data_IF_126269339328
#
_entry.id   IF_126269339328
#
_cell.length_a   1.000
_cell.length_b   1.000
_cell.length_c   1.000
_cell.angle_alpha   90.00
_cell.angle_beta   90.00
_cell.angle_gamma   90.00
#
_symmetry.space_group_name_H-M   'P 1'
#
loop_
_entity.id
_entity.type
_entity.pdbx_description
1 polymer ?
#
# COMPACT_ATOMS: atom_id res chain seq x y z
N UNK A 1 7.09 -43.59 -10.84
CA UNK A 1 7.05 -43.71 -9.50
C UNK A 1 8.24 -41.84 -8.93
N UNK A 2 7.89 -41.25 -8.42
CA UNK A 2 9.23 -40.08 -8.31
C UNK A 2 8.65 -40.76 -7.00
N UNK A 3 10.23 -40.81 -6.51
CA UNK A 3 10.45 -41.04 -5.11
C UNK A 3 9.93 -39.45 -4.17
N UNK A 4 9.43 -39.61 -3.27
CA UNK A 4 9.57 -38.15 -2.28
C UNK A 4 10.71 -37.59 -1.98
N UNK A 5 10.49 -36.23 -2.03
CA UNK A 5 12.12 -35.75 -2.01
C UNK A 5 12.11 -35.62 -0.74
N UNK A 6 13.07 -35.75 -0.02
CA UNK A 6 13.74 -35.42 1.52
C UNK A 6 13.49 -34.20 1.79
N UNK A 7 13.17 -33.50 2.68
CA UNK A 7 12.60 -33.01 3.64
C UNK A 7 13.70 -31.55 3.21
N UNK A 8 15.22 -32.08 3.23
CA UNK A 8 16.06 -31.00 2.77
C UNK A 8 15.78 -30.63 1.47
N UNK A 9 15.95 -31.65 0.41
CA UNK A 9 15.41 -31.47 -0.63
C UNK A 9 14.28 -30.09 -1.55
N UNK A 10 13.57 -30.94 -0.09
CA UNK A 10 12.33 -29.99 -0.51
C UNK A 10 12.47 -28.43 -0.01
N UNK A 11 13.22 -28.05 1.26
CA UNK A 11 13.69 -26.23 1.79
C UNK A 11 14.49 -26.31 0.81
N UNK A 12 15.41 -26.99 -0.01
CA UNK A 12 16.34 -26.34 -1.06
C UNK A 12 15.55 -25.74 -2.54
N UNK A 13 14.37 -26.76 -2.41
CA UNK A 13 13.72 -26.20 -3.78
C UNK A 13 12.73 -24.70 -3.32
N UNK A 14 12.42 -24.63 -2.27
CA UNK A 14 11.67 -23.48 -1.78
C UNK A 14 12.11 -22.51 -1.83
N UNK A 15 12.93 -22.40 -1.36
CA UNK A 15 14.14 -21.49 -1.54
C UNK A 15 14.56 -20.90 -2.61
N UNK A 16 15.05 -21.73 -3.46
CA UNK A 16 15.42 -21.57 -4.54
C UNK A 16 14.31 -20.98 -5.56
N UNK A 17 13.35 -21.33 -5.29
CA UNK A 17 12.02 -20.41 -5.87
C UNK A 17 11.74 -19.25 -5.43
N UNK A 18 11.38 -19.21 -3.60
CA UNK A 18 11.55 -17.34 -3.46
C UNK A 18 12.79 -16.81 -4.04
N UNK A 19 13.88 -17.33 -3.85
CA UNK A 19 15.16 -16.52 -4.46
C UNK A 19 15.47 -16.41 -6.23
N UNK A 20 13.99 -16.50 -6.82
CA UNK A 20 14.36 -16.49 -8.21
C UNK A 20 13.77 -15.11 -8.67
N UNK A 21 12.90 -13.89 -7.55
CA UNK A 21 12.75 -12.74 -8.04
C UNK A 21 11.95 -11.82 -7.23
N UNK A 22 12.17 -10.54 -7.17
CA UNK A 22 12.10 -9.97 -5.89
C UNK A 22 10.63 -9.72 -5.62
N UNK A 23 9.71 -10.09 -6.02
CA UNK A 23 8.39 -9.59 -6.12
C UNK A 23 7.81 -10.82 -5.69
N UNK A 24 8.27 -12.38 -5.36
CA UNK A 24 7.97 -13.35 -4.80
C UNK A 24 7.80 -13.68 -3.49
N UNK A 25 9.02 -13.55 -2.37
CA UNK A 25 9.06 -13.71 -1.32
C UNK A 25 8.52 -11.91 -0.75
N UNK A 26 8.84 -11.14 -1.21
CA UNK A 26 8.34 -9.96 -0.94
C UNK A 26 6.53 -9.58 -0.98
N UNK A 27 6.09 -10.27 -1.83
CA UNK A 27 4.29 -10.38 -1.99
C UNK A 27 3.70 -11.06 -1.22
N UNK A 28 4.65 -12.49 -0.83
CA UNK A 28 4.33 -13.49 -0.02
C UNK A 28 4.22 -13.00 1.52
N UNK A 29 5.00 -12.26 1.59
CA UNK A 29 5.18 -11.50 2.63
C UNK A 29 4.01 -10.55 3.09
N UNK A 30 3.78 -9.40 1.87
CA UNK A 30 2.57 -8.72 1.94
C UNK A 30 1.33 -9.09 2.31
N UNK A 31 1.02 -11.01 1.49
CA UNK A 31 -0.22 -11.00 2.02
C UNK A 31 -0.26 -11.97 3.39
N UNK A 32 0.83 -11.89 4.03
CA UNK A 32 0.83 -12.57 5.46
C UNK A 32 0.36 -10.79 5.99
N UNK A 33 0.95 -10.06 5.97
CA UNK A 33 0.96 -8.76 6.70
C UNK A 33 -0.51 -8.33 5.83
N UNK A 34 -1.55 -8.46 5.02
CA UNK A 34 -2.62 -7.80 5.17
C UNK A 34 -3.40 -8.70 5.55
N UNK A 35 -3.58 -9.56 6.68
CA UNK A 35 -4.18 -10.42 7.03
C UNK A 35 -4.04 -10.14 8.76
N UNK A 36 -2.53 -10.28 9.02
CA UNK A 36 -2.11 -10.20 10.04
C UNK A 36 -2.92 -9.07 11.20
N UNK A 37 -2.07 -8.06 10.22
CA UNK A 37 -2.77 -6.89 11.30
C UNK A 37 -3.86 -6.23 11.74
N UNK A 38 -4.68 -6.25 10.24
CA UNK A 38 -6.24 -6.38 10.06
C UNK A 38 -6.66 -7.47 11.37
N UNK A 39 -6.26 -8.99 11.41
CA UNK A 39 -6.81 -9.50 12.00
C UNK A 39 -6.58 -8.84 13.47
N UNK A 40 -5.46 -8.01 14.34
CA UNK A 40 -5.46 -7.83 15.42
C UNK A 40 -6.29 -6.43 15.32
N UNK A 41 -5.99 -5.67 14.38
CA UNK A 41 -7.09 -4.34 14.49
C UNK A 41 -8.78 -4.52 14.64
N UNK A 42 -9.40 -5.64 14.41
CA UNK A 42 -10.52 -6.70 14.10
C UNK A 42 -10.81 -6.47 15.49
N UNK A 43 -9.93 -7.26 16.27
CA UNK A 43 -9.76 -7.59 17.15
C UNK A 43 -10.12 -6.66 18.85
N UNK A 44 -8.94 -5.70 18.05
CA UNK A 44 -8.66 -4.42 19.36
C UNK A 44 -10.07 -3.72 19.44
N UNK A 45 -10.35 -3.46 17.88
CA UNK A 45 -12.15 -2.59 17.49
C UNK A 45 -13.18 -3.41 18.32
N UNK A 46 -13.14 -4.72 18.50
CA UNK A 46 -14.45 -5.67 18.88
C UNK A 46 -14.06 -5.30 20.58
N UNK A 47 -12.60 -5.70 21.20
CA UNK A 47 -12.48 -5.20 22.64
C UNK A 47 -12.73 -3.93 22.97
N UNK A 48 -12.76 -2.87 22.62
CA UNK A 48 -13.12 -1.46 22.38
C UNK A 48 -14.81 -1.95 22.48
N UNK A 49 -15.44 -2.31 21.73
CA UNK A 49 -16.75 -2.33 21.37
C UNK A 49 -17.40 -2.71 22.06
N UNK A 50 -16.86 -4.19 22.33
CA UNK A 50 -17.88 -5.36 22.89
C UNK A 50 -17.37 -5.48 24.74
N UNK A 51 -16.13 -4.45 25.21
CA UNK A 51 -16.01 -4.59 26.34
C UNK A 51 -15.04 -6.15 26.91
N UNK A 52 -14.21 -6.64 25.90
CA UNK A 52 -13.27 -7.64 26.41
C UNK A 52 -12.66 -7.25 27.62
N UNK A 53 -12.47 -7.79 28.91
CA UNK A 53 -11.98 -7.24 30.01
C UNK A 53 -10.63 -7.77 29.70
N UNK A 54 -10.02 -9.08 29.41
CA UNK A 54 -8.68 -9.49 29.53
C UNK A 54 -8.42 -9.45 27.61
N UNK A 55 -8.83 -8.99 26.85
CA UNK A 55 -8.26 -8.39 25.90
C UNK A 55 -6.40 -7.95 25.74
N UNK A 56 -5.60 -7.59 25.78
CA UNK A 56 -4.01 -7.31 25.87
C UNK A 56 -4.08 -6.00 24.92
N UNK A 57 -3.83 -4.77 25.87
CA UNK A 57 -4.11 -3.30 25.85
C UNK A 57 -2.43 -3.11 25.18
N UNK A 58 -2.59 -2.69 23.85
CA UNK A 58 -1.40 -1.97 23.02
C UNK A 58 -0.05 -1.18 23.98
N UNK A 59 0.79 -1.07 23.63
CA UNK A 59 2.09 -0.24 24.65
C UNK A 59 1.69 1.47 23.98
N UNK A 60 1.16 1.62 23.20
CA UNK A 60 0.82 2.66 22.38
C UNK A 60 -0.36 2.90 22.36
N UNK A 61 -0.75 3.88 21.55
CA UNK A 61 -2.29 4.17 20.97
C UNK A 61 -2.71 3.29 19.94
N UNK A 62 -3.91 2.60 20.09
CA UNK A 62 -3.97 1.54 18.97
C UNK A 62 -3.89 1.73 17.79
N UNK A 63 -4.44 3.22 17.44
CA UNK A 63 -4.86 3.83 16.17
C UNK A 63 -3.31 4.40 15.54
N UNK A 64 -2.52 4.52 16.09
CA UNK A 64 -0.69 4.58 15.82
C UNK A 64 -0.46 3.19 15.69
N UNK A 65 -0.28 2.20 16.19
CA UNK A 65 -0.17 0.73 16.14
C UNK A 65 -0.83 0.31 14.87
N UNK A 66 -2.38 0.38 14.06
CA UNK A 66 -2.77 0.52 12.89
C UNK A 66 -2.13 1.04 11.96
N UNK A 67 -2.10 2.55 11.87
CA UNK A 67 -1.25 3.49 11.06
C UNK A 67 -0.25 3.45 10.42
N UNK A 68 0.77 2.89 11.81
CA UNK A 68 2.34 2.38 11.66
C UNK A 68 2.35 1.19 10.71
N UNK A 69 1.91 0.34 11.15
CA UNK A 69 1.81 -1.08 10.39
C UNK A 69 1.38 -0.97 9.25
N UNK A 70 0.28 -1.07 8.90
CA UNK A 70 -0.58 -0.54 7.39
C UNK A 70 0.29 -0.10 6.44
N UNK A 71 1.08 1.04 6.92
CA UNK A 71 1.17 2.16 5.88
C UNK A 71 2.77 1.78 5.66
N UNK A 72 3.60 1.30 6.84
CA UNK A 72 5.03 1.01 6.63
C UNK A 72 5.19 -0.32 7.16
N UNK A 73 4.91 -1.54 7.03
CA UNK A 73 4.36 -2.56 6.64
C UNK A 73 3.91 -3.25 6.03
N UNK A 74 2.60 -3.15 5.94
CA UNK A 74 1.31 -3.89 4.94
C UNK A 74 2.38 -3.43 3.31
N UNK A 75 1.46 -2.21 2.96
CA UNK A 75 2.05 -2.22 1.57
C UNK A 75 3.25 -1.87 1.01
N UNK A 76 4.49 -1.65 1.74
CA UNK A 76 5.69 -1.41 1.13
C UNK A 76 6.04 -2.68 1.01
N UNK A 77 5.86 -4.11 1.39
CA UNK A 77 6.09 -5.19 1.20
C UNK A 77 5.76 -5.48 -0.63
N UNK A 78 4.52 -5.11 -0.70
CA UNK A 78 4.09 -4.75 -2.29
C UNK A 78 5.04 -4.05 -3.01
N UNK A 79 5.29 -2.97 -2.46
CA UNK A 79 5.72 -1.77 -3.16
C UNK A 79 7.36 -2.10 -3.60
N UNK A 80 8.14 -2.51 -2.35
CA UNK A 80 9.69 -3.03 -2.56
C UNK A 80 9.56 -4.53 -3.78
N UNK A 81 8.32 -5.46 -3.87
CA UNK A 81 8.43 -6.63 -4.10
C UNK A 81 8.20 -5.64 -6.05
N UNK A 82 7.17 -4.89 -5.99
CA UNK A 82 7.39 -3.81 -7.76
C UNK A 82 8.16 -3.58 -7.92
N UNK A 83 8.89 -2.65 -7.26
CA UNK A 83 10.33 -1.65 -7.75
C UNK A 83 10.92 -2.26 -7.88
N UNK A 84 11.56 -2.95 -6.86
CA UNK A 84 12.71 -4.24 -6.88
C UNK A 84 13.00 -5.34 -8.43
N UNK A 85 11.64 -5.18 -9.10
CA UNK A 85 11.03 -6.27 -10.01
C UNK A 85 11.16 -5.19 -11.22
N UNK A 86 10.66 -3.81 -11.18
CA UNK A 86 10.09 -2.87 -12.30
C UNK A 86 11.38 -1.71 -12.66
N UNK A 87 12.11 -1.64 -11.49
CA UNK A 87 12.91 -0.41 -11.50
C UNK A 87 13.94 -1.19 -12.40
N UNK A 88 14.82 -2.08 -12.45
CA UNK A 88 15.57 -2.34 -13.45
C UNK A 88 15.16 -1.88 -14.55
N UNK A 89 14.08 -2.69 -15.09
CA UNK A 89 13.53 -2.80 -16.48
C UNK A 89 12.95 -1.18 -17.16
N UNK A 90 12.43 -0.64 -16.01
CA UNK A 90 12.07 1.12 -16.13
C UNK A 90 13.54 1.45 -17.20
N UNK A 91 14.64 1.65 -16.19
CA UNK A 91 15.24 2.04 -16.69
C UNK A 91 16.74 2.06 -17.07
N UNK A 92 16.69 0.56 -17.99
CA UNK A 92 17.85 -0.49 -18.34
C UNK A 92 18.84 -0.78 -17.17
N UNK A 93 18.76 -0.70 -16.33
CA UNK A 93 19.68 -1.26 -15.36
C UNK A 93 19.66 -3.04 -14.79
N UNK A 94 20.82 -3.33 -14.08
CA UNK A 94 21.04 -4.62 -13.66
C UNK A 94 19.88 -5.19 -12.88
N UNK A 95 19.61 -6.38 -13.21
CA UNK A 95 18.93 -7.07 -12.07
C UNK A 95 18.58 -6.85 -10.32
N UNK A 96 18.36 -6.57 -9.70
CA UNK A 96 18.42 -6.77 -8.22
C UNK A 96 18.60 -8.56 -7.78
N UNK A 97 19.85 -8.77 -7.50
CA UNK A 97 19.83 -9.71 -6.61
C UNK A 97 19.96 -10.78 -5.49
N UNK A 98 19.65 -11.68 -5.21
CA UNK A 98 18.37 -12.27 -4.00
C UNK A 98 19.50 -11.54 -2.82
N UNK A 99 20.22 -11.27 -2.78
CA UNK A 99 21.55 -11.30 -1.49
C UNK A 99 20.63 -9.65 -1.31
N UNK A 100 20.39 -8.60 -1.98
CA UNK A 100 19.51 -7.66 -1.86
C UNK A 100 18.08 -7.47 -1.59
N UNK A 101 17.33 -8.29 -2.15
CA UNK A 101 15.90 -8.44 -1.63
C UNK A 101 15.46 -9.32 -0.65
N UNK A 102 16.08 -10.61 -0.27
CA UNK A 102 15.77 -11.54 0.81
C UNK A 102 15.76 -10.46 1.73
N UNK A 103 16.90 -10.08 2.66
CA UNK A 103 17.11 -8.93 3.72
C UNK A 103 16.23 -8.04 3.75
N UNK A 104 15.65 -7.75 2.99
CA UNK A 104 14.10 -6.32 2.74
C UNK A 104 13.30 -7.30 3.23
N UNK A 105 12.69 -8.64 2.25
CA UNK A 105 11.37 -9.11 3.00
C UNK A 105 11.58 -10.03 4.40
N UNK A 106 12.88 -10.32 4.49
CA UNK A 106 12.82 -10.79 5.93
C UNK A 106 13.11 -9.77 7.11
N UNK A 107 13.52 -8.44 7.00
CA UNK A 107 13.91 -7.66 8.06
C UNK A 107 11.82 -6.65 8.12
N UNK A 108 11.69 -6.21 6.51
CA UNK A 108 10.33 -5.59 6.98
C UNK A 108 9.34 -6.98 7.66
N UNK A 109 9.28 -8.28 7.02
CA UNK A 109 8.17 -8.94 7.75
C UNK A 109 8.68 -9.53 8.91
N UNK A 110 9.79 -9.58 9.52
CA UNK A 110 10.24 -10.12 10.56
C UNK A 110 9.74 -8.69 11.71
N UNK A 111 10.29 -7.41 11.17
CA UNK A 111 9.66 -6.66 11.95
C UNK A 111 8.48 -6.54 12.69
N UNK A 112 7.62 -6.52 11.11
CA UNK A 112 6.19 -6.06 10.92
C UNK A 112 5.10 -7.31 12.05
N UNK A 113 5.63 -8.99 12.13
CA UNK A 113 5.55 -9.76 13.25
C UNK A 113 5.27 -9.77 14.63
N UNK A 114 6.56 -8.99 14.65
CA UNK A 114 7.19 -9.32 16.15
C UNK A 114 6.83 -7.36 16.18
N UNK A 115 6.03 -6.56 15.53
CA UNK A 115 5.63 -5.33 16.25
C UNK A 115 4.07 -5.85 16.50
N UNK A 116 3.47 -6.38 15.58
CA UNK A 116 1.66 -7.04 15.55
C UNK A 116 1.92 -7.69 17.08
N UNK A 117 3.08 -8.46 17.41
CA UNK A 117 3.01 -9.57 18.74
C UNK A 117 3.23 -8.64 19.84
N UNK A 118 4.07 -7.37 19.43
CA UNK A 118 4.13 -6.40 20.89
C UNK A 118 2.90 -5.20 20.79
N UNK A 119 1.88 -5.36 20.12
CA UNK A 119 1.14 -4.76 20.10
C UNK A 119 -0.02 -5.26 20.85
N UNK A 120 -0.16 -6.67 21.30
CA UNK A 120 -0.58 -7.31 22.83
C UNK A 120 0.20 -7.12 24.14
N UNK A 121 0.16 -5.60 24.12
CA UNK A 121 1.02 -5.73 25.36
C UNK A 121 2.66 -5.52 26.08
N UNK A 122 3.59 -6.34 24.66
CA UNK A 122 4.75 -5.81 24.77
C UNK A 122 5.85 -5.29 24.05
N UNK A 123 5.80 -4.19 24.71
CA UNK A 123 6.60 -2.96 24.44
C UNK A 123 7.98 -3.41 23.84
N UNK A 124 8.52 -4.16 24.58
CA UNK A 124 10.29 -4.46 24.05
C UNK A 124 10.18 -4.91 22.35
N UNK A 125 8.92 -6.13 22.25
CA UNK A 125 9.26 -6.78 21.23
C UNK A 125 8.28 -5.83 19.74
N UNK A 126 7.49 -4.67 20.31
CA UNK A 126 6.99 -3.37 19.47
C UNK A 126 8.36 -2.71 18.93
N UNK A 127 9.19 -2.03 19.80
CA UNK A 127 10.09 -1.69 19.82
C UNK A 127 11.25 -2.66 18.94
N UNK A 128 11.73 -4.13 19.35
CA UNK A 128 12.67 -4.84 18.74
C UNK A 128 11.70 -4.51 17.12
N UNK A 129 10.39 -5.21 17.11
CA UNK A 129 10.03 -5.01 15.31
C UNK A 129 9.93 -3.67 14.70
N UNK A 130 9.91 -2.68 15.19
CA UNK A 130 10.04 -1.47 14.26
C UNK A 130 11.33 -0.89 13.77
N UNK A 131 12.46 -1.70 14.96
CA UNK A 131 13.89 -1.45 14.70
C UNK A 131 13.80 -2.54 13.68
N UNK A 132 13.92 -3.36 13.49
CA UNK A 132 13.94 -4.27 12.67
C UNK A 132 13.41 -4.05 11.63
N UNK A 133 12.45 -3.60 11.27
CA UNK A 133 11.83 -3.11 9.80
C UNK A 133 12.40 -2.08 9.16
N UNK A 134 12.57 -0.80 10.12
CA UNK A 134 13.66 -0.01 9.61
C UNK A 134 14.66 -0.41 8.78
N UNK A 135 15.87 -1.39 9.33
CA UNK A 135 17.41 -2.17 8.90
C UNK A 135 17.00 -2.40 7.56
N UNK A 136 15.01 -3.56 7.10
CA UNK A 136 14.75 -3.40 5.89
C UNK A 136 14.57 -2.66 5.31
N UNK A 137 14.26 -1.14 5.65
CA UNK A 137 13.69 -0.11 4.73
C UNK A 137 15.24 0.47 4.39
N UNK A 138 16.25 0.40 5.06
CA UNK A 138 17.55 1.03 4.87
C UNK A 138 18.05 -0.11 3.33
N UNK A 139 17.71 -1.50 3.62
CA UNK A 139 18.53 -2.55 2.51
C UNK A 139 17.96 -2.01 1.54
N UNK A 140 16.65 -1.85 1.32
CA UNK A 140 15.83 -1.54 0.35
C UNK A 140 15.69 -0.17 -0.45
N UNK A 141 16.13 0.56 0.19
CA UNK A 141 16.13 2.20 -0.02
C UNK A 141 17.32 2.42 -0.94
N UNK A 142 18.52 1.59 -0.29
CA UNK A 142 20.11 1.64 -0.59
C UNK A 142 19.89 0.81 -2.07
N UNK A 143 19.37 -0.17 -1.94
CA UNK A 143 19.14 -1.14 -3.07
C UNK A 143 18.58 0.21 -4.26
N UNK A 144 17.44 0.21 -4.24
CA UNK A 144 16.99 1.34 -4.88
C UNK A 144 17.47 2.25 -5.60
N UNK A 145 18.27 3.12 -4.63
CA UNK A 145 19.22 4.08 -4.89
C UNK A 145 20.15 3.44 -5.81
N UNK A 146 20.96 2.60 -5.07
CA UNK A 146 21.61 1.68 -6.62
C UNK A 146 21.49 1.66 -8.42
N UNK A 147 19.92 0.75 -8.16
CA UNK A 147 19.46 1.10 -9.80
C UNK A 147 19.98 2.44 -9.78
N UNK A 148 19.13 3.13 -9.51
CA UNK A 148 19.07 4.63 -10.32
C UNK A 148 20.49 5.16 -10.52
N UNK A 149 20.92 4.99 -9.51
CA UNK A 149 22.67 5.48 -9.77
C UNK A 149 23.08 5.02 -11.50
N UNK A 150 23.35 3.56 -10.95
CA UNK A 150 23.63 2.85 -12.48
C UNK A 150 23.16 3.24 -13.68
N UNK A 151 21.79 3.25 -13.56
CA UNK A 151 20.51 3.56 -14.79
C UNK A 151 21.07 4.64 -15.81
N UNK A 152 20.78 3.99 -17.04
CA UNK A 152 21.14 4.65 -18.49
C UNK A 152 20.12 6.10 -18.78
N UNK A 153 19.24 5.12 -18.28
CA UNK A 153 17.68 6.63 -18.31
C UNK A 153 17.15 6.95 -17.29
N UNK A 154 17.52 8.59 -16.95
CA UNK A 154 16.91 9.36 -15.95
C UNK A 154 15.41 9.13 -16.64
N UNK A 155 14.80 8.72 -15.61
CA UNK A 155 12.95 8.72 -15.41
C UNK A 155 12.28 8.99 -14.17
N UNK A 156 11.71 9.95 -14.74
CA UNK A 156 11.12 11.01 -13.17
C UNK A 156 10.22 9.75 -12.31
N UNK A 157 9.72 8.86 -12.62
CA UNK A 157 8.88 8.15 -12.24
C UNK A 157 9.71 7.42 -11.32
N UNK A 158 10.84 6.84 -11.43
CA UNK A 158 12.25 5.94 -10.69
C UNK A 158 12.36 6.89 -9.55
N UNK A 159 12.57 8.47 -9.67
CA UNK A 159 12.64 9.48 -8.84
C UNK A 159 11.66 9.96 -7.58
N UNK A 160 10.78 10.19 -8.33
CA UNK A 160 9.52 10.07 -7.59
C UNK A 160 9.26 8.87 -6.43
N UNK A 161 9.18 7.61 -7.38
CA UNK A 161 9.13 6.70 -6.00
C UNK A 161 10.24 6.18 -5.10
N UNK A 162 11.40 6.52 -5.12
CA UNK A 162 12.95 7.25 -4.79
C UNK A 162 12.48 8.22 -3.88
N UNK A 163 12.03 9.09 -3.80
CA UNK A 163 11.99 9.89 -2.97
C UNK A 163 10.89 9.76 -1.99
N UNK A 164 9.48 9.24 -2.62
CA UNK A 164 8.92 9.06 -1.39
C UNK A 164 8.92 7.16 -0.26
N UNK A 165 10.05 6.78 -1.09
CA UNK A 165 10.59 5.30 -0.11
C UNK A 165 11.73 6.08 0.81
N UNK A 166 12.39 7.76 0.41
CA UNK A 166 12.76 8.02 1.65
C UNK A 166 12.43 8.78 2.83
N UNK A 167 10.90 9.66 2.24
CA UNK A 167 10.36 9.81 2.83
C UNK A 167 9.25 9.05 4.39
N UNK A 168 9.30 7.76 3.53
CA UNK A 168 8.93 6.82 4.20
C UNK A 168 9.88 5.98 5.27
N UNK A 169 11.17 6.14 4.76
CA UNK A 169 12.21 5.80 5.63
C UNK A 169 12.58 7.21 7.00
N UNK A 170 12.43 8.27 6.44
CA UNK A 170 12.08 9.28 7.49
C UNK A 170 11.46 9.25 8.63
N UNK A 171 9.71 9.26 7.85
CA UNK A 171 8.96 8.76 8.81
C UNK A 171 9.09 7.34 9.83
N UNK A 172 9.25 6.78 9.53
CA UNK A 172 9.93 5.06 10.45
C UNK A 172 10.88 5.63 11.15
N UNK A 173 12.14 6.70 11.12
CA UNK A 173 12.55 7.03 11.62
C UNK A 173 12.26 7.61 12.73
N UNK A 174 11.37 8.76 12.60
CA UNK A 174 10.79 9.89 13.09
C UNK A 174 10.32 8.76 14.60
N UNK A 175 9.06 7.94 14.19
CA UNK A 175 8.33 7.05 14.91
C UNK A 175 9.27 5.90 15.85
N UNK A 176 10.51 5.97 15.35
CA UNK A 176 11.12 5.25 16.00
C UNK A 176 12.35 6.31 17.16
N UNK A 177 12.49 7.07 17.14
CA UNK A 177 13.04 8.26 17.79
C UNK A 177 12.38 8.78 18.75
N UNK A 178 10.60 8.73 18.44
CA UNK A 178 9.88 8.71 19.59
C UNK A 178 9.34 7.73 20.41
N UNK A 179 9.60 5.98 19.73
CA UNK A 179 9.10 5.36 20.69
C UNK A 179 10.47 4.86 21.24
N UNK A 180 11.72 5.09 20.96
CA UNK A 180 12.99 4.17 21.80
C UNK A 180 13.61 5.73 22.86
N UNK A 181 13.59 6.75 22.05
CA UNK A 181 14.19 7.89 22.73
C UNK A 181 13.72 8.89 23.66
N UNK A 182 12.11 9.11 23.63
CA UNK A 182 11.47 9.77 24.14
C UNK A 182 11.41 11.07 23.37
N UNK A 183 11.87 10.71 21.89
CA UNK A 183 11.74 12.17 21.22
C UNK A 183 9.57 12.86 21.23
N UNK A 184 9.32 14.35 20.86
CA UNK A 184 8.43 14.75 20.96
C UNK A 184 7.30 13.75 20.23
N UNK A 185 6.18 13.83 20.99
CA UNK A 185 4.86 13.72 20.21
C UNK A 185 4.46 13.65 18.82
N UNK A 186 4.81 14.95 18.34
CA UNK A 186 4.63 15.85 16.93
C UNK A 186 5.71 14.65 15.98
N UNK A 187 6.75 13.90 16.10
CA UNK A 187 7.59 12.99 15.78
C UNK A 187 6.81 12.32 15.32
N UNK A 188 5.61 11.59 16.21
CA UNK A 188 5.01 10.49 15.72
C UNK A 188 3.52 11.04 14.70
N UNK A 189 3.50 12.03 14.97
CA UNK A 189 2.30 12.45 14.22
C UNK A 189 3.19 12.56 12.97
N UNK A 190 3.86 13.42 12.78
CA UNK A 190 4.53 13.38 11.43
C UNK A 190 5.00 12.35 10.82
N UNK A 191 5.06 11.30 11.55
CA UNK A 191 5.69 9.85 11.00
C UNK A 191 4.21 9.60 10.22
N UNK A 192 2.85 9.67 10.85
CA UNK A 192 1.64 9.09 10.66
C UNK A 192 1.74 10.12 9.11
N UNK A 193 1.58 11.01 9.62
CA UNK A 193 1.48 11.90 8.17
C UNK A 193 2.49 11.91 6.79
N UNK A 194 3.47 11.60 7.05
CA UNK A 194 4.57 11.07 6.19
C UNK A 194 3.94 9.86 5.37
N UNK A 195 4.06 8.73 6.13
CA UNK A 195 3.15 7.03 5.40
C UNK A 195 2.29 7.51 4.79
N UNK A 196 0.90 8.36 5.02
CA UNK A 196 0.44 8.68 4.02
C UNK A 196 0.68 9.99 2.76
N UNK A 197 1.06 10.81 3.07
CA UNK A 197 1.04 12.13 2.32
C UNK A 197 1.86 12.12 1.40
N UNK A 198 3.67 11.62 2.48
CA UNK A 198 4.48 11.59 1.83
C UNK A 198 5.36 10.87 1.12
N UNK A 199 4.52 9.56 1.39
CA UNK A 199 5.38 8.56 1.22
C UNK A 199 4.44 7.25 0.08
N UNK A 200 2.95 6.78 0.82
CA UNK A 200 2.25 5.79 -0.13
C UNK A 200 1.89 6.17 -1.13
N UNK A 201 0.99 7.90 -1.19
CA UNK A 201 0.37 8.50 -1.98
C UNK A 201 1.22 8.83 -3.10
N UNK A 202 2.11 9.22 -3.01
CA UNK A 202 3.29 9.59 -3.95
C UNK A 202 3.39 8.37 -4.85
N UNK A 203 3.87 7.61 -4.53
CA UNK A 203 3.94 5.94 -4.93
C UNK A 203 2.87 5.32 -5.75
N UNK A 204 1.69 4.94 -5.16
CA UNK A 204 0.78 4.86 -6.02
C UNK A 204 0.40 5.47 -7.25
N UNK A 205 0.17 7.23 -6.99
CA UNK A 205 0.46 7.83 -7.88
C UNK A 205 1.12 8.04 -9.24
N UNK A 206 2.45 7.48 -8.33
CA UNK A 206 3.42 7.77 -9.68
C UNK A 206 3.53 6.32 -10.73
N UNK A 207 3.54 5.20 -9.74
CA UNK A 207 3.19 4.06 -10.53
C UNK A 207 2.07 3.91 -11.31
N UNK A 208 0.20 4.57 -10.80
CA UNK A 208 -0.63 4.85 -11.69
C UNK A 208 -0.46 5.54 -13.03
N UNK A 209 0.30 6.36 -12.54
CA UNK A 209 0.99 7.61 -13.67
C UNK A 209 1.44 7.19 -14.80
N UNK A 210 2.07 5.87 -14.26
CA UNK A 210 3.14 4.79 -15.54
C UNK A 210 2.38 4.03 -16.15
N UNK A 211 1.74 3.34 -15.63
CA UNK A 211 1.11 2.02 -16.05
C UNK A 211 -0.45 1.89 -16.22
N UNK A 212 -0.89 2.71 -15.78
CA UNK A 212 -2.60 2.94 -16.40
C UNK A 212 -2.93 3.38 -17.79
N UNK A 213 -1.69 4.42 -17.71
CA UNK A 213 -2.28 4.90 -19.57
C UNK A 213 -1.12 3.76 -20.45
N UNK A 214 0.16 3.58 -19.56
CA UNK A 214 0.63 2.61 -20.64
C UNK A 214 -0.24 0.87 -20.69
N UNK A 215 -0.64 0.27 -20.04
CA UNK A 215 -1.90 -0.77 -20.01
C UNK A 215 -3.16 -1.14 -21.28
N UNK A 216 -3.51 0.76 -20.66
CA UNK A 216 -4.38 1.01 -21.33
C UNK A 216 -3.98 1.48 -22.84
N UNK A 217 -3.04 1.94 -23.23
CA UNK A 217 -2.44 2.69 -25.00
C UNK A 217 -2.12 0.55 -25.09
N UNK A 218 -1.75 -0.37 -24.78
CA UNK A 218 -1.72 -1.40 -24.83
C UNK A 218 -3.09 -2.36 -25.37
N UNK A 219 -4.23 -1.94 -24.68
CA UNK A 219 -5.13 -3.40 -24.49
C UNK A 219 -5.97 -2.51 -25.66
N UNK A 220 -6.63 -0.94 -25.48
CA UNK A 220 -7.15 -0.16 -26.58
C UNK A 220 -6.47 0.50 -28.01
N UNK A 221 -5.61 -0.33 -28.14
CA UNK A 221 -5.04 0.04 -29.74
C UNK A 221 -6.22 -0.22 -30.91
N UNK A 222 -6.17 0.58 -31.54
CA UNK A 222 -7.57 1.12 -32.74
C UNK A 222 -8.88 1.54 -32.02
N UNK A 223 -9.05 1.55 -30.77
CA UNK A 223 -10.03 2.78 -30.21
C UNK A 223 -10.01 3.94 -30.25
N UNK A 224 -9.45 4.44 -30.84
CA UNK A 224 -8.67 6.33 -31.11
C UNK A 224 -8.70 6.58 -29.47
N UNK A 225 -7.36 5.63 -28.92
CA UNK A 225 -7.34 6.05 -27.27
C UNK A 225 -5.87 6.96 -27.20
N UNK A 226 -5.88 7.68 -26.44
CA UNK A 226 -4.83 9.13 -26.46
C UNK A 226 -4.09 8.90 -25.53
N UNK A 227 -2.73 7.96 -24.91
CA UNK A 227 -1.97 7.68 -23.67
C UNK A 227 -1.50 9.45 -23.39
N UNK A 228 -2.50 9.93 -22.85
CA UNK A 228 -2.29 11.14 -21.82
C UNK A 228 -1.38 11.42 -20.67
N UNK A 229 0.26 11.16 -20.63
CA UNK A 229 0.91 10.99 -19.53
C UNK A 229 1.56 12.25 -19.15
N UNK A 230 0.94 13.70 -18.05
CA UNK A 230 2.45 14.93 -18.49
C UNK A 230 3.35 14.81 -17.62
N UNK A 231 3.85 15.67 -18.25
CA UNK A 231 5.12 15.76 -17.35
C UNK A 231 4.76 16.86 -15.59
N UNK A 232 4.36 17.57 -15.98
CA UNK A 232 3.80 18.90 -15.01
C UNK A 232 2.92 17.84 -13.52
N UNK A 233 2.62 16.93 -13.67
CA UNK A 233 1.26 16.15 -12.76
C UNK A 233 2.23 15.89 -11.46
N UNK A 234 3.44 15.42 -11.78
CA UNK A 234 3.78 14.68 -10.47
C UNK A 234 4.91 15.52 -9.76
N UNK A 235 5.32 16.74 -9.83
CA UNK A 235 5.92 17.76 -9.21
C UNK A 235 4.56 18.56 -8.74
N UNK A 236 3.27 18.63 -9.74
CA UNK A 236 2.78 19.73 -8.89
C UNK A 236 1.94 18.60 -7.84
N UNK A 237 1.70 17.94 -8.36
CA UNK A 237 0.86 16.46 -6.79
C UNK A 237 2.10 16.63 -5.55
N UNK A 238 3.50 16.52 -5.85
CA UNK A 238 4.25 16.64 -4.74
C UNK A 238 4.33 17.56 -4.39
N UNK A 239 4.40 18.90 -4.40
CA UNK A 239 3.86 20.29 -4.04
C UNK A 239 3.02 20.31 -3.27
N UNK A 240 1.58 19.73 -3.65
CA UNK A 240 0.56 20.12 -3.03
C UNK A 240 0.22 19.31 -1.93
N UNK A 241 1.04 17.86 -1.84
CA UNK A 241 0.95 16.66 -1.05
C UNK A 241 2.18 17.16 0.29
N UNK A 242 3.11 18.06 -0.23
CA UNK A 242 4.31 18.51 0.77
C UNK A 242 3.34 19.54 2.11
N UNK A 243 2.54 20.48 0.97
CA UNK A 243 1.98 21.71 1.47
C UNK A 243 0.88 21.15 2.77
N UNK A 244 -0.09 19.85 2.62
CA UNK A 244 -1.22 19.26 2.75
C UNK A 244 -0.25 18.66 4.00
N UNK A 245 0.87 17.90 3.96
CA UNK A 245 1.79 17.30 4.80
C UNK A 245 2.03 18.51 6.13
N UNK A 246 2.61 19.55 5.42
CA UNK A 246 2.98 20.60 6.26
C UNK A 246 1.87 21.28 7.05
N UNK A 247 1.15 21.83 6.54
CA UNK A 247 -0.65 22.40 7.34
C UNK A 247 -1.01 21.40 8.19
N UNK A 248 -1.45 20.40 7.76
CA UNK A 248 -1.97 19.18 7.97
C UNK A 248 -0.86 18.84 9.60
N UNK A 249 0.31 19.00 10.28
CA UNK A 249 1.18 18.76 10.23
C UNK A 249 1.42 20.45 11.97
N UNK A 250 1.60 20.94 11.27
CA UNK A 250 1.43 22.41 12.32
C UNK A 250 -0.31 22.88 12.82
N UNK A 251 -0.88 22.02 12.31
CA UNK A 251 -2.61 22.37 12.45
C UNK A 251 -3.53 23.06 12.10
N UNK A 252 -2.70 23.27 11.08
CA UNK A 252 -2.95 24.46 9.65
C UNK A 252 -4.49 24.37 9.29
N UNK A 253 -5.19 23.41 10.07
CA UNK A 253 -6.40 22.73 9.37
C UNK A 253 -7.48 23.94 8.68
N UNK A 254 -7.62 24.88 8.77
CA UNK A 254 -8.43 25.85 7.88
C UNK A 254 -7.78 26.22 6.62
N UNK A 255 -6.37 25.98 5.88
CA UNK A 255 -6.10 25.96 5.23
C UNK A 255 -5.66 24.77 4.31
N UNK A 256 -6.02 24.16 4.46
CA UNK A 256 -5.69 22.22 3.60
C UNK A 256 -6.66 22.38 2.57
N UNK A 257 -7.90 23.69 2.21
CA UNK A 257 -8.63 23.11 0.75
C UNK A 257 -7.58 23.94 0.16
N UNK A 258 -7.04 24.76 0.57
CA UNK A 258 -5.99 25.22 -0.64
C UNK A 258 -4.73 24.45 -1.44
N UNK A 259 -5.11 23.04 -0.86
CA UNK A 259 -3.86 21.99 -1.83
C UNK A 259 -4.76 20.98 -2.14
N UNK A 260 -5.67 20.75 -1.21
CA UNK A 260 -6.97 19.08 -1.46
C UNK A 260 -8.07 19.93 -2.01
N UNK A 261 -8.76 21.02 -3.12
CA UNK A 261 -9.15 20.69 -3.95
C UNK A 261 -8.23 20.95 -5.16
N UNK A 262 -7.51 21.51 -5.11
CA UNK A 262 -6.44 21.46 -6.49
C UNK A 262 -6.05 20.12 -6.48
N UNK A 263 -5.67 18.87 -5.93
CA UNK A 263 -5.33 18.08 -5.50
C UNK A 263 -6.49 16.80 -5.99
N UNK A 264 -7.79 17.47 -5.83
CA UNK A 264 -8.94 16.57 -6.19
C UNK A 264 -9.07 16.77 -7.95
N UNK A 265 -8.88 17.99 -7.90
CA UNK A 265 -9.47 18.64 -9.77
C UNK A 265 -8.15 18.26 -10.68
N UNK A 266 -6.97 18.05 -9.93
CA UNK A 266 -5.47 17.00 -10.60
C UNK A 266 -6.13 15.61 -11.12
N UNK A 267 -6.26 14.95 -10.04
CA UNK A 267 -6.93 13.71 -10.11
C UNK A 267 -8.11 13.22 -10.55
N UNK A 268 -9.22 13.64 -10.79
CA UNK A 268 -10.36 14.15 -11.47
C UNK A 268 -9.68 13.88 -12.51
N UNK A 269 -8.96 14.81 -13.39
CA UNK A 269 -8.61 15.72 -14.52
C UNK A 269 -8.03 14.00 -14.62
N UNK A 270 -6.78 13.65 -14.46
CA UNK A 270 -6.22 11.75 -14.82
C UNK A 270 -6.93 10.89 -14.72
N UNK A 271 -8.52 10.69 -14.03
CA UNK A 271 -9.31 9.47 -13.91
C UNK A 271 -10.03 9.57 -14.90
N UNK A 272 -10.12 10.58 -15.94
CA UNK A 272 -10.83 11.42 -17.28
C UNK A 272 -9.97 11.33 -17.91
N UNK A 273 -8.83 12.01 -18.46
CA UNK A 273 -8.01 12.10 -19.39
C UNK A 273 -7.47 10.55 -19.18
N UNK A 274 -7.45 9.53 -18.85
CA UNK A 274 -6.85 8.42 -19.02
C UNK A 274 -8.26 7.57 -19.66
N UNK A 275 -9.07 7.92 -19.87
CA UNK A 275 -10.46 7.52 -20.58
C UNK A 275 -10.83 6.23 -19.87
N UNK A 276 -11.24 6.02 -19.20
CA UNK A 276 -11.87 4.38 -18.74
C UNK A 276 -12.84 3.57 -19.34
N UNK A 277 -13.47 4.54 -20.27
CA UNK A 277 -14.91 4.56 -20.78
C UNK A 277 -14.03 3.77 -22.02
N UNK A 278 -13.19 3.49 -22.93
CA UNK A 278 -12.76 2.54 -23.70
C UNK A 278 -11.75 1.76 -23.09
N UNK A 279 -11.73 1.54 -21.91
CA UNK A 279 -10.53 0.56 -21.28
C UNK A 279 -11.06 -0.47 -19.99
N UNK A 280 -12.60 -0.21 -20.30
CA UNK A 280 -13.17 -1.83 -19.17
C UNK A 280 -13.09 -2.88 -19.66
N UNK A 281 -12.50 -3.35 -20.88
CA UNK A 281 -12.40 -4.93 -21.08
C UNK A 281 -10.65 -4.34 -21.79
N UNK A 282 -9.98 -5.88 -21.11
CA UNK A 282 -10.09 -6.97 -19.67
C UNK A 282 -10.12 -6.72 -18.95
N UNK A 283 -11.23 -7.36 -17.83
CA UNK A 283 -11.64 -7.06 -16.26
C UNK A 283 -10.46 -6.65 -15.43
N UNK A 284 -9.20 -6.56 -16.27
CA UNK A 284 -8.30 -6.49 -15.00
C UNK A 284 -7.60 -5.16 -15.18
N UNK A 285 -7.89 -4.46 -16.67
CA UNK A 285 -8.04 -2.70 -16.64
C UNK A 285 -8.68 -2.11 -16.24
N UNK A 286 -10.29 -2.85 -16.22
CA UNK A 286 -11.17 -1.84 -15.34
C UNK A 286 -11.10 -1.94 -14.27
N UNK A 287 -10.57 -2.74 -13.23
CA UNK A 287 -10.33 -2.31 -12.13
C UNK A 287 -9.17 -1.58 -11.65
N UNK A 288 -8.28 -1.64 -12.56
CA UNK A 288 -7.75 -0.58 -12.10
C UNK A 288 -7.67 0.93 -11.70
N UNK A 289 -9.08 1.26 -13.20
CA UNK A 289 -9.48 2.35 -13.38
C UNK A 289 -10.85 2.88 -12.46
N UNK A 290 -11.27 1.62 -11.78
CA UNK A 290 -12.41 2.01 -10.74
C UNK A 290 -11.91 2.12 -9.60
N UNK A 291 -10.59 1.22 -9.47
CA UNK A 291 -9.43 1.83 -8.18
C UNK A 291 -9.15 2.96 -8.00
N UNK A 292 -8.72 4.05 -9.27
CA UNK A 292 -8.01 4.74 -9.70
C UNK A 292 -8.96 6.09 -8.93
N UNK A 293 -10.31 5.68 -9.52
CA UNK A 293 -11.65 6.73 -9.51
C UNK A 293 -11.76 6.65 -7.76
N UNK A 294 -11.51 6.23 -7.15
CA UNK A 294 -11.12 6.38 -5.47
C UNK A 294 -10.30 7.23 -4.92
N UNK A 295 -9.23 7.79 -5.72
CA UNK A 295 -8.58 8.61 -5.46
C UNK A 295 -9.00 9.81 -5.80
N UNK A 296 -9.43 10.66 -6.63
CA UNK A 296 -10.17 12.08 -6.69
C UNK A 296 -11.71 12.05 -5.65
N UNK A 297 -12.71 11.31 -5.38
CA UNK A 297 -13.31 11.03 -4.39
C UNK A 297 -12.85 11.48 -3.19
N UNK A 298 -11.60 10.21 -2.83
CA UNK A 298 -10.95 10.50 -1.13
C UNK A 298 -10.63 12.30 -1.40
N UNK A 299 -10.26 12.99 -2.18
CA UNK A 299 -10.09 14.63 -1.85
C UNK A 299 -11.19 15.26 -2.42
N UNK A 300 -12.24 15.33 -3.08
CA UNK A 300 -12.88 15.49 -2.81
C UNK A 300 -13.37 15.57 -1.13
N UNK A 301 -13.68 14.43 -0.40
CA UNK A 301 -14.13 14.21 0.54
C UNK A 301 -13.07 15.08 1.36
N UNK A 302 -11.79 15.40 1.58
CA UNK A 302 -11.37 15.74 1.75
C UNK A 302 -11.22 17.68 1.75
N UNK A 303 -12.03 17.94 0.90
CA UNK A 303 -12.25 19.12 0.12
C UNK A 303 -12.99 19.37 1.00
N UNK A 304 -14.27 18.82 0.80
CA UNK A 304 -15.62 19.17 1.94
C UNK A 304 -15.40 19.28 3.21
N UNK A 305 -14.60 18.29 4.09
CA UNK A 305 -14.38 18.68 5.06
C UNK A 305 -12.88 20.01 5.66
N UNK A 306 -12.52 20.06 4.52
CA UNK A 306 -11.55 21.35 4.70
C UNK A 306 -12.31 22.70 4.69
N UNK A 307 -13.68 22.78 3.74
CA UNK A 307 -14.40 23.56 3.60
C UNK A 307 -14.72 23.85 4.74
N UNK A 308 -15.39 23.09 5.60
CA UNK A 308 -16.34 22.97 6.63
C UNK A 308 -15.43 24.32 7.74
N UNK A 309 -14.63 23.34 7.53
CA UNK A 309 -13.35 24.16 8.58
C UNK A 309 -13.09 25.20 8.53
N UNK A 310 -13.22 25.49 7.21
CA UNK A 310 -11.81 27.10 7.23
C UNK A 310 -13.53 28.03 7.03
N UNK A 311 -14.50 27.33 7.04
CA UNK A 311 -16.03 28.37 7.37
C UNK A 311 -16.38 28.85 8.58
N UNK A 312 -15.52 27.71 9.63
CA UNK A 312 -15.67 27.55 11.11
C UNK A 312 -16.65 26.72 11.64
N UNK A 313 -17.13 26.13 10.76
CA UNK A 313 -17.33 24.22 11.53
C UNK A 313 -16.56 23.53 11.75
N UNK A 314 -17.32 22.14 12.57
CA UNK A 314 -16.24 21.20 12.75
C UNK A 314 -16.03 20.19 12.34
N UNK A 315 -15.59 19.10 12.73
CA UNK A 315 -15.21 17.50 11.92
C UNK A 315 -17.05 16.59 11.88
N UNK A 316 -16.80 16.76 10.40
CA UNK A 316 -18.19 16.42 9.87
C UNK A 316 -18.06 14.40 9.20
N UNK A 317 -17.14 14.77 8.57
CA UNK A 317 -16.79 13.47 7.89
C UNK A 317 -15.41 12.30 8.48
N UNK A 318 -15.20 13.15 9.65
CA UNK A 318 -14.01 12.26 10.61
C UNK A 318 -12.90 11.84 9.82
N UNK A 319 -12.54 10.26 9.80
CA UNK A 319 -11.74 9.64 9.30
C UNK A 319 -12.12 9.23 7.43
N UNK A 320 -13.44 9.44 7.61
CA UNK A 320 -13.84 8.98 6.08
C UNK A 320 -13.17 9.32 4.78
N UNK A 321 -12.74 10.01 4.55
CA UNK A 321 -11.81 10.72 3.62
C UNK A 321 -10.18 9.91 3.22
N UNK A 322 -9.84 9.82 4.67
CA UNK A 322 -8.49 8.74 4.72
C UNK A 322 -8.77 7.25 4.65
N UNK A 323 -9.87 6.61 4.55
CA UNK A 323 -10.37 5.42 4.47
C UNK A 323 -11.13 5.04 3.14
N UNK A 324 -11.28 6.29 2.29
CA UNK A 324 -11.66 6.37 0.94
C UNK A 324 -10.21 6.16 0.24
N UNK A 325 -9.30 7.11 0.55
CA UNK A 325 -8.01 6.59 -0.05
C UNK A 325 -7.62 5.44 0.71
N UNK A 326 -7.21 5.25 1.76
CA UNK A 326 -6.73 4.05 1.76
C UNK A 326 -6.96 2.48 1.62
N UNK A 327 -8.23 2.59 1.88
CA UNK A 327 -9.58 1.07 1.56
C UNK A 327 -9.86 1.84 -0.06
N UNK A 328 -10.60 2.26 -0.12
CA UNK A 328 -11.31 2.91 -1.84
C UNK A 328 -10.11 2.57 -2.73
N UNK A 329 -9.10 3.63 -2.82
CA UNK A 329 -7.77 3.68 -3.67
C UNK A 329 -6.95 2.42 -2.88
N UNK A 330 -5.88 2.49 -2.10
CA UNK A 330 -4.72 1.44 -1.61
C UNK A 330 -5.02 0.25 -1.87
N UNK A 331 -6.03 0.01 -1.04
CA UNK A 331 -6.58 -1.40 -1.12
C UNK A 331 -6.92 -2.07 -2.10
N UNK A 332 -7.95 -1.07 -3.16
CA UNK A 332 -8.62 -1.74 -4.44
C UNK A 332 -7.09 -1.87 -5.33
N UNK A 333 -6.47 -0.76 -5.21
CA UNK A 333 -5.22 -0.67 -6.49
C UNK A 333 -4.46 -1.71 -5.89
N UNK A 334 -4.09 -2.35 -5.02
CA UNK A 334 -3.07 -3.35 -4.21
C UNK A 334 -3.43 -4.75 -5.16
N UNK A 335 -5.26 -4.97 -4.45
CA UNK A 335 -5.79 -6.25 -5.63
C UNK A 335 -5.71 -6.26 -7.24
N UNK A 336 -5.66 -5.28 -7.75
CA UNK A 336 -5.71 -5.14 -9.04
C UNK A 336 -4.56 -5.05 -9.74
N UNK A 337 -3.52 -3.96 -9.27
CA UNK A 337 -1.65 -4.29 -9.59
C UNK A 337 -1.25 -6.14 -9.09
N UNK A 338 -1.51 -6.39 -7.57
CA UNK A 338 -0.94 -7.40 -7.44
C UNK A 338 -1.59 -8.52 -8.05
N UNK A 339 -2.67 -8.64 -8.31
CA UNK A 339 -3.12 -9.99 -9.46
C UNK A 339 -2.71 -10.24 -10.60
N UNK A 340 -2.67 -8.46 -11.29
CA UNK A 340 -1.78 -8.08 -12.87
C UNK A 340 -0.48 -8.96 -12.39
N UNK A 341 0.14 -8.54 -11.77
CA UNK A 341 1.91 -8.69 -11.90
C UNK A 341 1.89 -10.13 -11.45
N UNK A 342 1.42 -10.44 -10.52
CA UNK A 342 1.05 -12.01 -10.01
C UNK A 342 1.17 -12.92 -11.46
N UNK A 343 0.11 -12.66 -11.84
CA UNK A 343 0.07 -13.60 -13.12
C UNK A 343 0.50 -13.52 -14.30
N UNK A 344 1.16 -12.05 -14.32
CA UNK A 344 1.91 -12.04 -15.63
C UNK A 344 3.47 -12.60 -15.54
N UNK A 345 3.99 -12.63 -13.80
CA UNK A 345 5.37 -13.27 -13.55
C UNK A 345 4.92 -14.60 -13.48
N UNK A 346 3.71 -15.48 -13.05
CA UNK A 346 3.68 -16.99 -12.92
C UNK A 346 3.04 -17.33 -14.11
N UNK A 347 3.56 -16.87 -15.57
CA UNK A 347 2.99 -17.59 -16.93
C UNK A 347 1.27 -17.86 -17.17
N UNK A 348 0.43 -17.18 -16.04
CA UNK A 348 -0.84 -17.22 -16.02
C UNK A 348 -1.34 -16.69 -16.83
N UNK A 349 -2.66 -16.49 -17.31
CA UNK A 349 -3.71 -15.62 -18.01
C UNK A 349 -3.49 -13.96 -17.44
N UNK A 350 -3.65 -13.08 -18.22
CA UNK A 350 -4.07 -12.23 -17.66
C UNK A 350 -5.36 -11.45 -17.74
N UNK A 351 -5.70 -11.96 -16.74
CA UNK A 351 -7.82 -11.98 -16.30
C UNK A 351 -8.05 -11.99 -14.98
N UNK A 352 -9.17 -11.05 -14.71
CA UNK A 352 -9.57 -11.24 -13.42
C UNK A 352 -10.57 -12.54 -13.46
N UNK A 353 -10.01 -13.21 -12.79
CA UNK A 353 -10.65 -14.90 -12.42
C UNK A 353 -12.12 -14.65 -10.99
N UNK A 354 -12.52 -15.52 -10.95
CA UNK A 354 -13.40 -15.40 -9.59
C UNK A 354 -12.98 -14.98 -8.03
N UNK A 355 -11.99 -15.16 -7.79
CA UNK A 355 -11.31 -15.02 -6.36
C UNK A 355 -10.85 -13.66 -6.17
N UNK A 356 -10.37 -12.67 -7.04
CA UNK A 356 -10.32 -11.89 -7.38
C UNK A 356 -10.92 -10.76 -7.61
N UNK A 357 -11.87 -11.17 -8.56
CA UNK A 357 -12.97 -10.22 -8.55
C UNK A 357 -14.20 -10.10 -7.60
N UNK A 358 -14.26 -11.32 -6.31
CA UNK A 358 -15.14 -11.47 -4.94
C UNK A 358 -14.24 -10.77 -3.97
N UNK A 359 -12.58 -10.88 -4.10
CA UNK A 359 -11.94 -9.97 -3.19
C UNK A 359 -12.35 -8.53 -3.87
N UNK A 360 -11.98 -7.94 -4.93
CA UNK A 360 -11.89 -6.32 -5.45
C UNK A 360 -13.73 -5.74 -4.85
N UNK A 361 -14.76 -6.80 -5.10
CA UNK A 361 -16.22 -6.60 -4.81
C UNK A 361 -16.75 -6.23 -3.64
N UNK A 362 -16.56 -7.50 -2.63
CA UNK A 362 -16.14 -6.87 -1.22
C UNK A 362 -15.34 -6.01 -0.56
N UNK A 363 -14.24 -5.31 -1.27
CA UNK A 363 -13.38 -4.63 -0.75
C UNK A 363 -13.90 -3.06 -1.04
N UNK A 364 -14.86 -2.87 -1.88
CA UNK A 364 -15.66 -1.87 -2.53
C UNK A 364 -16.92 -2.00 -1.21
N UNK A 365 -17.61 -2.75 -0.79
CA UNK A 365 -18.45 -2.61 0.33
C UNK A 365 -17.35 -2.20 1.75
N UNK A 366 -16.40 -3.36 1.88
CA UNK A 366 -15.25 -2.29 3.02
C UNK A 366 -15.29 -1.06 2.77
N UNK A 367 -15.09 -0.52 1.87
CA UNK A 367 -14.72 1.11 1.99
C UNK A 367 -16.01 1.77 2.32
N UNK A 368 -17.41 1.36 1.92
CA UNK A 368 -18.87 1.82 1.55
C UNK A 368 -19.11 1.99 3.87
N UNK A 369 -18.71 0.60 4.18
CA UNK A 369 -18.64 0.47 5.52
C UNK A 369 -18.24 1.26 6.36
N UNK A 370 -16.64 1.35 5.86
CA UNK A 370 -15.77 2.40 6.95
C UNK A 370 -16.30 3.27 6.85
N UNK A 371 -17.03 3.93 5.82
CA UNK A 371 -16.92 5.41 5.31
C UNK A 371 -18.62 5.91 6.23
N UNK A 372 -19.49 4.68 6.36
CA UNK A 372 -20.33 4.92 6.80
C UNK A 372 -20.23 4.81 8.52
N UNK A 373 -19.44 4.54 9.20
CA UNK A 373 -19.07 4.45 10.26
C UNK A 373 -18.71 6.01 10.64
N UNK A 374 -18.67 6.54 10.43
CA UNK A 374 -17.93 8.29 10.49
C UNK A 374 -19.19 8.94 10.22
N UNK A 375 -20.26 8.32 9.58
CA UNK A 375 -22.04 8.98 9.24
C UNK A 375 -22.76 8.63 10.39
N UNK A 376 -22.49 8.56 12.18
CA UNK A 376 -23.17 8.40 13.01
C UNK A 376 -23.65 7.00 13.09
N UNK A 377 -24.16 6.92 14.47
CA UNK A 377 -25.02 5.26 14.93
C UNK A 377 -24.24 4.67 15.60
N UNK A 378 -24.17 3.51 15.76
CA UNK A 378 -22.78 2.64 16.50
C UNK A 378 -21.29 2.54 15.48
N UNK A 379 -20.99 3.82 16.00
CA UNK A 379 -19.95 3.79 14.79
C UNK A 379 -18.79 1.96 14.87
N UNK A 380 -18.37 2.06 16.43
CA UNK A 380 -17.67 0.93 16.82
C UNK A 380 -18.07 -0.46 16.20
N UNK A 381 -19.35 -0.63 15.67
CA UNK A 381 -20.19 -2.26 15.66
C UNK A 381 -19.95 -1.72 14.11
N UNK A 382 -20.18 -0.81 13.44
CA UNK A 382 -19.43 -0.17 11.66
C UNK A 382 -18.00 -0.66 11.55
N UNK A 383 -17.18 -0.25 12.35
CA UNK A 383 -15.56 -0.40 12.61
C UNK A 383 -15.79 -1.91 12.30
N UNK A 384 -15.56 -2.84 13.06
CA UNK A 384 -15.56 -4.43 13.61
C UNK A 384 -15.97 -4.72 12.24
N UNK A 385 -17.72 -4.24 11.79
CA UNK A 385 -17.47 -5.11 10.42
C UNK A 385 -17.04 -4.51 9.47
N UNK A 386 -16.80 -3.86 9.37
CA UNK A 386 -15.74 -3.62 7.96
C UNK A 386 -14.60 -3.84 8.21
N UNK A 387 -13.98 -4.42 9.42
CA UNK A 387 -12.36 -4.97 10.01
C UNK A 387 -12.90 -6.45 9.35
N UNK A 388 -14.11 -7.26 9.73
CA UNK A 388 -14.35 -8.56 9.49
C UNK A 388 -14.25 -8.88 7.67
N UNK A 389 -14.87 -8.01 7.41
CA UNK A 389 -15.48 -7.29 5.98
C UNK A 389 -13.93 -7.68 5.37
N UNK A 390 -12.63 -6.75 5.35
CA UNK A 390 -11.69 -6.47 4.84
C UNK A 390 -10.96 -8.13 4.70
N UNK A 391 -11.09 -8.87 6.48
CA UNK A 391 -10.70 -10.08 6.39
C UNK A 391 -11.07 -11.28 5.40
N UNK A 392 -12.34 -10.71 5.14
CA UNK A 392 -13.65 -12.19 4.54
C UNK A 392 -13.18 -11.77 2.88
N UNK A 393 -12.48 -10.55 2.89
CA UNK A 393 -12.17 -10.44 1.55
C UNK A 393 -11.59 -10.64 1.06
N UNK A 394 -10.29 -10.48 1.91
CA UNK A 394 -8.55 -10.94 1.58
C UNK A 394 -8.13 -12.30 1.75
N UNK A 395 -8.88 -13.33 2.38
CA UNK A 395 -8.64 -14.60 2.62
C UNK A 395 -8.62 -15.49 1.56
N UNK A 396 -9.58 -15.31 0.63
CA UNK A 396 -9.21 -15.93 -0.35
C UNK A 396 -8.34 -15.74 -1.08
N UNK A 397 -8.19 -14.62 -1.58
CA UNK A 397 -7.18 -14.06 -2.33
C UNK A 397 -5.68 -14.32 -1.96
N UNK A 398 -5.60 -14.11 -0.29
CA UNK A 398 -4.34 -14.25 -0.29
C UNK A 398 -3.86 -16.21 -0.04
N UNK A 399 -4.71 -17.06 -0.03
CA UNK A 399 -4.44 -18.12 -0.15
C UNK A 399 -4.02 -18.52 -1.52
N UNK A 400 -4.63 -18.18 -2.38
CA UNK A 400 -4.39 -18.25 -3.81
C UNK A 400 -3.14 -18.11 -4.07
N UNK A 401 -3.25 -16.46 -4.04
CA UNK A 401 -1.98 -15.88 -4.13
C UNK A 401 -0.41 -16.21 -3.27
N UNK A 402 -0.54 -16.82 -2.28
CA UNK A 402 0.52 -17.52 -1.60
C UNK A 402 0.58 -19.14 -2.43
N UNK A 403 -0.65 -19.59 -2.59
CA UNK A 403 -0.12 -20.81 -3.18
C UNK A 403 0.88 -20.71 -4.62
N UNK A 404 0.42 -19.30 -5.39
CA UNK A 404 1.34 -19.27 -6.94
C UNK A 404 2.27 -18.95 -6.23
N UNK A 405 2.92 -18.41 -5.59
CA UNK A 405 4.07 -17.70 -4.64
C UNK A 405 4.88 -18.96 -4.48
N UNK A 406 4.31 -19.94 -3.63
CA UNK A 406 4.99 -21.46 -3.23
C UNK A 406 5.32 -22.33 -4.57
N UNK A 407 4.56 -21.94 -5.69
CA UNK A 407 4.40 -23.02 -6.87
C UNK A 407 5.42 -22.46 -7.92
N UNK A 408 5.75 -23.49 -8.74
CA UNK A 408 6.70 -23.49 -9.97
C UNK A 408 5.72 -22.48 -10.77
N UNK A 409 6.38 -21.71 -12.04
CA UNK A 409 5.26 -20.88 -13.01
C UNK A 409 4.54 -21.64 -13.65
N UNK A 410 3.04 -22.02 -14.39
CA UNK A 410 2.30 -22.74 -14.52
C UNK A 410 3.36 -23.09 -16.29
N UNK A 411 3.97 -21.65 -16.66
CA UNK A 411 4.80 -21.82 -18.25
C UNK A 411 5.81 -22.59 -17.88
N UNK A 412 6.45 -23.44 -16.96
CA UNK A 412 7.36 -24.30 -16.96
C UNK A 412 8.87 -23.34 -16.75
N UNK A 413 8.88 -21.72 -17.16
CA UNK A 413 10.01 -21.09 -17.49
C UNK A 413 10.53 -20.14 -16.04
N UNK A 414 11.91 -20.24 -15.96
CA UNK A 414 12.45 -19.79 -15.24
C UNK A 414 11.55 -18.57 -13.96
N UNK A 415 11.59 -18.67 -12.66
CA UNK A 415 11.26 -17.36 -12.11
C UNK A 415 10.63 -17.67 -11.26
#
# INVERSE_FOLDING_TARGET
MSEPLSTASANAALSRLLAAAPHRPLFLAGTVAVLLSMTWWTLELASLRFGWGHWPQPPIPPIWGHAMLIQYGLFPLFMFGFLMTTFPRWMNGPTVPPVRYLPVAGGVLGGYVLANIGLLGLPWLLKLGMGLMLVGYVIGVVTLGGVLRVATERNRHGWSCFAAFCCGTLGLLLFLGWLLLGAPTSCAELAVKLGTFGFLLPVYFTVCHRMLPFFSNNIAKGRGYVMRRPGWSLPVVWALLLVHLLLDWRGQLRWLWLCDVPLALVFGWHALAWQPWKCMRPGLLAVLHIAFAWLPLAFVLFSIQDIVLATGGGYVLGRAPLHALAIGFFGSMLVAMVTRVTHGHSGRPLQMGAVPWLCFGLLQAVALLRIRAELGGDMYLWLVIAGAGWLLAFLPWVLRSAWIYLTPRADGKPG
#
